data_IF_700529641239
#
_entry.id   IF_700529641239
#
_cell.length_a   1.000
_cell.length_b   1.000
_cell.length_c   1.000
_cell.angle_alpha   90.00
_cell.angle_beta   90.00
_cell.angle_gamma   90.00
#
_symmetry.space_group_name_H-M   'P 1'
#
loop_
_entity.id
_entity.type
_entity.pdbx_description
1 polymer ?
#
# COMPACT_ATOMS: atom_id res chain seq x y z
N UNK A 1 16.24 -13.90 -7.88
CA UNK A 1 14.80 -13.66 -7.90
C UNK A 1 14.82 -12.21 -8.45
N UNK A 2 13.97 -11.93 -9.14
CA UNK A 2 14.12 -10.56 -9.94
C UNK A 2 13.47 -9.34 -9.21
N UNK A 3 12.39 -10.03 -8.69
CA UNK A 3 11.74 -8.77 -7.83
C UNK A 3 12.61 -8.51 -6.61
N UNK A 4 13.48 -9.28 -5.83
CA UNK A 4 13.80 -8.71 -4.49
C UNK A 4 15.31 -8.02 -5.47
N UNK A 5 15.97 -8.82 -6.76
CA UNK A 5 17.23 -8.05 -7.13
C UNK A 5 16.68 -6.24 -7.03
N UNK A 6 15.11 -6.56 -7.90
CA UNK A 6 14.93 -4.81 -8.33
C UNK A 6 14.76 -3.87 -7.42
N UNK A 7 13.87 -4.81 -5.96
CA UNK A 7 13.77 -3.99 -5.03
C UNK A 7 15.16 -3.46 -4.07
N UNK A 8 16.27 -4.60 -3.99
CA UNK A 8 17.74 -4.05 -3.76
C UNK A 8 18.14 -3.03 -4.34
N UNK A 9 18.10 -2.87 -5.89
CA UNK A 9 18.62 -1.96 -6.60
C UNK A 9 17.95 -0.37 -6.70
N UNK A 10 16.60 -0.45 -6.57
CA UNK A 10 16.18 0.66 -6.47
C UNK A 10 16.07 1.59 -5.41
N UNK A 11 16.05 0.55 -4.48
CA UNK A 11 16.01 0.85 -2.94
C UNK A 11 17.09 0.51 -1.94
N UNK A 12 17.71 0.98 -2.42
CA UNK A 12 18.90 0.81 -1.01
C UNK A 12 18.86 1.14 0.15
N UNK A 13 18.92 -0.01 1.21
CA UNK A 13 18.70 0.11 2.71
C UNK A 13 17.53 -0.45 3.34
N UNK A 14 16.86 -1.16 2.12
CA UNK A 14 15.40 -1.61 2.27
C UNK A 14 16.00 -2.97 3.03
N UNK A 15 15.25 -3.32 4.44
CA UNK A 15 15.19 -4.85 4.68
C UNK A 15 14.25 -6.03 3.94
N UNK A 16 14.66 -6.47 3.35
CA UNK A 16 14.15 -7.40 2.79
C UNK A 16 14.62 -9.07 3.24
N UNK A 17 13.47 -9.76 2.93
CA UNK A 17 13.90 -11.51 3.78
C UNK A 17 12.99 -12.45 2.39
N UNK A 18 13.54 -12.70 2.03
CA UNK A 18 13.44 -14.06 0.60
C UNK A 18 13.50 -15.38 1.54
N UNK A 19 12.62 -15.99 1.30
CA UNK A 19 12.00 -17.12 2.27
C UNK A 19 11.48 -18.41 0.84
N UNK A 20 10.77 -19.32 0.73
CA UNK A 20 10.61 -20.25 0.00
C UNK A 20 9.19 -20.06 -0.05
N UNK A 21 9.05 -19.38 -1.23
CA UNK A 21 7.22 -18.96 -1.89
C UNK A 21 7.09 -17.43 -0.87
N UNK A 22 8.09 -16.32 -0.37
CA UNK A 22 7.73 -15.50 0.31
C UNK A 22 8.95 -14.62 0.27
N UNK A 23 8.23 -13.10 0.04
CA UNK A 23 9.19 -12.27 0.06
C UNK A 23 8.34 -10.96 0.75
N UNK A 24 9.49 -10.68 1.66
CA UNK A 24 9.15 -9.52 2.94
C UNK A 24 9.84 -8.42 2.83
N UNK A 25 9.89 -7.19 2.34
CA UNK A 25 9.81 -5.82 1.73
C UNK A 25 9.71 -5.28 2.37
N UNK A 26 10.47 -4.37 3.83
CA UNK A 26 10.51 -2.98 4.70
C UNK A 26 11.38 -1.72 3.99
N UNK A 27 11.03 -0.74 4.20
CA UNK A 27 11.50 0.49 3.44
C UNK A 27 10.69 1.69 4.06
N UNK A 28 11.35 2.88 4.32
CA UNK A 28 10.46 4.24 5.24
C UNK A 28 10.84 4.94 3.60
N UNK A 29 9.41 5.36 3.73
CA UNK A 29 8.90 5.74 1.95
C UNK A 29 8.32 7.28 2.72
N UNK A 30 8.67 8.76 2.10
CA UNK A 30 8.39 10.44 2.21
C UNK A 30 7.97 10.40 0.87
N UNK A 31 6.53 10.70 0.95
CA UNK A 31 5.71 10.71 -0.24
C UNK A 31 5.77 12.25 -1.09
N UNK A 32 6.74 13.27 -0.03
CA UNK A 32 6.69 14.58 -1.22
C UNK A 32 7.62 15.17 0.21
N UNK A 33 8.46 15.93 -0.55
CA UNK A 33 9.64 16.71 0.45
C UNK A 33 9.20 17.27 1.53
N UNK A 34 7.71 17.85 2.05
CA UNK A 34 7.04 17.85 2.80
C UNK A 34 6.34 17.03 4.18
N UNK A 35 6.46 16.16 3.63
CA UNK A 35 5.70 14.87 4.09
C UNK A 35 6.86 14.17 5.15
N UNK A 36 6.34 13.13 6.33
CA UNK A 36 6.79 12.75 7.05
C UNK A 36 7.41 11.24 6.35
N UNK A 37 8.13 10.66 7.10
CA UNK A 37 8.54 9.25 7.01
C UNK A 37 7.29 8.03 7.21
N UNK A 38 7.50 7.18 6.42
CA UNK A 38 6.20 6.22 6.65
C UNK A 38 6.87 5.08 6.51
N UNK A 39 7.08 3.84 7.82
CA UNK A 39 7.56 2.85 7.37
C UNK A 39 6.29 1.40 6.73
N UNK A 40 6.96 0.89 5.84
CA UNK A 40 5.53 0.19 5.26
C UNK A 40 6.51 -1.42 4.90
N UNK A 41 5.72 -2.13 4.80
CA UNK A 41 5.84 -3.40 4.40
C UNK A 41 4.89 -4.11 3.42
N UNK A 42 5.62 -5.00 2.60
CA UNK A 42 5.13 -5.48 1.60
C UNK A 42 5.39 -6.91 1.71
N UNK A 43 4.06 -7.68 2.14
CA UNK A 43 4.23 -8.82 1.78
C UNK A 43 4.15 -9.88 0.03
N UNK A 44 4.79 -10.34 0.04
CA UNK A 44 4.59 -11.19 -1.76
C UNK A 44 4.80 -13.03 -1.26
N UNK A 45 3.65 -13.42 -1.89
CA UNK A 45 3.53 -15.05 -1.83
C UNK A 45 3.53 -15.37 -2.99
N UNK A 46 4.38 -15.57 -3.98
CA UNK A 46 4.45 -16.18 -5.27
C UNK A 46 3.72 -17.34 -5.27
N UNK A 47 2.84 -17.81 -5.97
CA UNK A 47 2.54 -19.00 -6.63
C UNK A 47 1.54 -19.31 -5.58
N UNK A 48 1.11 -18.50 -4.61
CA UNK A 48 -0.36 -18.62 -3.68
C UNK A 48 -1.59 -18.96 -3.81
N UNK A 49 -2.25 -20.09 -4.04
CA UNK A 49 -3.91 -20.20 -4.66
C UNK A 49 -4.47 -19.25 -3.64
N UNK A 50 -5.38 -19.17 -3.73
CA UNK A 50 -6.58 -18.24 -2.67
C UNK A 50 -6.17 -17.00 -2.15
N UNK A 51 -4.47 -16.70 -2.27
CA UNK A 51 -4.16 -15.46 -0.99
C UNK A 51 -4.29 -14.09 -2.31
N UNK A 52 -4.61 -13.03 -1.51
CA UNK A 52 -4.23 -11.80 -2.35
C UNK A 52 -2.85 -11.65 -2.18
N UNK A 53 -2.13 -11.32 -3.57
CA UNK A 53 -0.55 -10.86 -3.08
C UNK A 53 -0.34 -10.07 -3.96
N UNK A 54 0.50 -9.24 -4.17
CA UNK A 54 1.49 -8.64 -2.81
C UNK A 54 0.03 -8.35 -1.96
N UNK A 55 0.67 -7.56 -1.01
CA UNK A 55 -0.07 -7.09 -0.24
C UNK A 55 0.86 -6.08 1.24
N UNK A 56 0.06 -4.49 1.08
CA UNK A 56 1.09 -3.23 1.43
C UNK A 56 0.49 -3.05 2.67
N UNK A 57 1.39 -2.84 3.99
CA UNK A 57 1.48 -2.73 5.28
C UNK A 57 1.40 -1.65 5.83
N UNK A 58 1.23 -0.58 6.46
CA UNK A 58 1.94 0.61 6.81
C UNK A 58 2.34 0.54 8.29
N UNK A 59 3.41 0.24 8.44
CA UNK A 59 3.72 -0.14 9.90
C UNK A 59 3.88 1.67 11.03
N UNK A 60 4.18 2.24 10.34
CA UNK A 60 4.57 3.37 11.36
C UNK A 60 4.07 4.47 10.47
N UNK A 61 3.08 5.66 11.06
CA UNK A 61 2.54 5.70 12.71
C UNK A 61 1.82 3.98 12.43
N UNK A 62 2.26 3.56 13.93
CA UNK A 62 1.49 2.48 14.14
C UNK A 62 -0.25 2.68 14.26
N UNK A 63 -0.96 3.96 14.17
CA UNK A 63 -1.87 4.63 14.09
C UNK A 63 -2.13 5.25 13.33
N UNK A 64 -2.27 5.51 12.22
CA UNK A 64 -2.30 6.59 11.11
C UNK A 64 -3.36 7.71 11.91
N UNK A 65 -2.86 8.87 11.90
CA UNK A 65 -4.36 10.13 11.96
C UNK A 65 -5.23 9.69 11.06
N UNK A 66 -6.39 10.09 11.47
CA UNK A 66 -7.45 10.35 10.82
C UNK A 66 -8.54 11.89 10.45
N UNK A 67 -8.74 12.04 9.45
CA UNK A 67 -9.40 13.28 9.39
C UNK A 67 -10.35 13.44 10.33
N UNK A 68 -10.72 14.81 10.11
CA UNK A 68 -11.55 14.86 11.75
C UNK A 68 -13.43 14.63 11.08
N UNK A 69 -13.74 13.91 12.39
CA UNK A 69 -14.85 13.24 12.08
C UNK A 69 -14.78 12.12 11.55
N UNK A 70 -13.84 11.61 10.92
CA UNK A 70 -13.97 9.98 10.82
C UNK A 70 -12.87 8.99 11.73
N UNK A 71 -13.91 7.51 11.54
CA UNK A 71 -13.22 7.14 12.94
C UNK A 71 -12.63 5.90 12.13
N UNK A 72 -12.41 5.69 10.88
CA UNK A 72 -11.29 4.76 10.27
C UNK A 72 -10.61 5.33 8.91
N UNK A 73 -9.79 4.56 8.62
CA UNK A 73 -8.86 4.71 7.28
C UNK A 73 -10.17 4.71 5.94
N UNK A 74 -9.36 5.49 5.17
CA UNK A 74 -10.38 5.37 3.45
C UNK A 74 -9.07 4.38 2.95
N UNK A 75 -9.85 3.51 2.06
CA UNK A 75 -9.08 2.95 0.63
C UNK A 75 -7.99 1.85 1.80
N UNK A 76 -8.45 1.02 2.83
CA UNK A 76 -7.98 0.25 3.23
C UNK A 76 -8.79 -1.56 3.03
N UNK A 77 -8.34 -2.76 3.31
CA UNK A 77 -8.65 -3.65 3.23
C UNK A 77 -8.96 -3.95 5.24
N UNK A 78 -8.28 -3.84 5.88
CA UNK A 78 -7.94 -3.53 7.19
C UNK A 78 -7.52 -2.51 8.49
N UNK A 79 -8.39 -1.73 8.59
CA UNK A 79 -7.96 -0.63 9.43
C UNK A 79 -7.10 -0.84 10.61
N UNK A 80 -7.10 -1.86 11.35
CA UNK A 80 -6.33 -2.39 12.40
C UNK A 80 -4.74 -2.54 12.09
N UNK A 81 -4.55 -3.27 11.16
CA UNK A 81 -3.24 -3.65 10.96
C UNK A 81 -2.49 -2.85 9.87
N UNK A 82 -3.67 -1.59 9.12
CA UNK A 82 -3.08 -0.42 8.19
C UNK A 82 -2.90 -1.07 6.81
N UNK A 83 -3.43 -2.35 6.37
CA UNK A 83 -3.27 -2.72 5.01
C UNK A 83 -3.63 -1.98 4.12
N UNK A 84 -3.26 -1.23 3.38
CA UNK A 84 -3.64 -0.60 2.06
C UNK A 84 -4.10 -1.30 0.73
N UNK A 85 -4.96 -0.71 0.23
CA UNK A 85 -5.52 -1.16 -0.73
C UNK A 85 -5.07 -0.18 -2.00
N UNK A 86 -4.21 -0.76 -2.48
CA UNK A 86 -3.57 -0.43 -3.64
C UNK A 86 -4.54 -0.88 -5.14
N UNK A 87 -4.58 -1.64 -5.16
CA UNK A 87 -5.51 -2.36 -6.69
C UNK A 87 -6.64 -3.19 -6.67
N UNK A 88 -7.44 -2.88 -7.48
CA UNK A 88 -8.61 -4.36 -7.06
C UNK A 88 -8.38 -5.67 -8.39
N UNK A 89 -7.30 -6.50 -7.08
CA UNK A 89 -7.36 -8.23 -7.10
C UNK A 89 -8.60 -8.66 -7.97
N UNK A 90 -9.52 -8.23 -8.00
CA UNK A 90 -10.83 -8.98 -9.13
C UNK A 90 -10.49 -8.48 -10.65
N UNK A 91 -10.94 -7.05 -10.60
CA UNK A 91 -9.96 -6.77 -12.14
C UNK A 91 -8.46 -7.02 -12.80
N UNK A 92 -7.76 -8.00 -11.37
CA UNK A 92 -6.47 -8.08 -12.07
C UNK A 92 -5.32 -6.86 -12.53
N UNK A 93 -5.76 -6.12 -11.68
CA UNK A 93 -4.96 -4.96 -12.38
C UNK A 93 -3.13 -4.82 -11.38
N UNK A 94 -3.08 -6.27 -11.09
CA UNK A 94 -1.85 -6.71 -10.52
C UNK A 94 -1.17 -8.12 -10.71
N UNK A 95 -0.52 -8.30 -11.78
CA UNK A 95 0.16 -9.58 -11.68
C UNK A 95 1.47 -10.08 -11.57
N UNK A 96 1.89 -11.36 -11.46
CA UNK A 96 3.50 -11.51 -11.19
C UNK A 96 4.60 -11.23 -12.40
N UNK A 97 4.16 -10.69 -13.25
CA UNK A 97 4.58 -9.88 -14.68
C UNK A 97 5.08 -8.86 -14.17
N UNK A 98 4.19 -8.22 -13.19
CA UNK A 98 4.19 -6.79 -13.20
C UNK A 98 5.45 -6.97 -12.09
N UNK A 99 6.15 -5.39 -11.90
CA UNK A 99 7.88 -5.03 -10.82
C UNK A 99 6.98 -4.51 -9.70
N UNK A 100 6.72 -5.38 -8.40
CA UNK A 100 6.61 -4.10 -7.31
C UNK A 100 7.54 -3.08 -6.82
N UNK A 101 8.93 -3.42 -7.65
CA UNK A 101 9.79 -2.06 -7.13
C UNK A 101 8.93 -0.96 -8.58
N UNK A 102 8.43 -1.11 -9.32
CA UNK A 102 8.20 -0.20 -10.28
C UNK A 102 6.71 0.40 -10.49
N UNK A 103 5.39 -0.59 -9.28
CA UNK A 103 4.56 -0.81 -9.48
C UNK A 103 3.47 -0.60 -8.01
N UNK A 104 3.67 -1.47 -7.18
CA UNK A 104 3.39 -1.72 -5.73
C UNK A 104 3.96 -0.24 -4.65
N UNK A 105 5.78 -0.26 -4.85
CA UNK A 105 6.02 0.73 -4.38
C UNK A 105 5.58 2.10 -4.81
N UNK A 106 6.16 2.73 -5.99
CA UNK A 106 5.19 3.69 -6.46
C UNK A 106 3.58 4.07 -5.77
N UNK A 107 2.84 3.19 -5.71
CA UNK A 107 1.36 3.12 -5.98
C UNK A 107 1.21 3.56 -4.25
N UNK A 108 2.14 2.80 -3.36
CA UNK A 108 2.02 2.83 -1.88
C UNK A 108 2.75 4.55 -1.90
N UNK A 109 3.62 5.06 -1.97
CA UNK A 109 3.76 6.55 -2.23
C UNK A 109 2.67 7.22 -2.50
N UNK A 110 1.74 7.21 -3.36
CA UNK A 110 0.95 8.01 -3.79
C UNK A 110 -0.24 7.84 -2.97
N UNK A 111 -0.43 6.58 -2.58
CA UNK A 111 -1.54 6.18 -1.71
C UNK A 111 -1.23 7.31 -0.24
N UNK A 112 -0.10 7.24 0.18
CA UNK A 112 -0.06 7.87 1.29
C UNK A 112 0.19 9.66 1.40
N UNK A 113 0.36 9.98 -0.44
CA UNK A 113 -0.10 11.50 -0.46
C UNK A 113 -1.43 11.54 -0.60
N UNK A 114 -2.24 10.66 -1.37
CA UNK A 114 -3.67 10.80 -0.86
C UNK A 114 -4.21 10.83 0.22
N UNK A 115 -3.56 10.10 1.46
CA UNK A 115 -3.75 10.06 2.83
C UNK A 115 -3.68 11.10 3.04
N UNK A 116 -2.40 11.88 3.17
CA UNK A 116 -2.08 13.37 3.59
C UNK A 116 -3.09 14.23 3.19
N UNK A 117 -3.79 14.02 1.70
CA UNK A 117 -5.00 15.10 1.73
C UNK A 117 -5.99 14.74 2.50
N UNK A 118 -6.18 13.74 2.63
CA UNK A 118 -7.23 13.53 3.06
C UNK A 118 -7.60 14.00 4.70
N UNK A 119 -6.46 14.13 5.42
CA UNK A 119 -6.28 13.48 6.83
C UNK A 119 -6.89 15.42 6.59
N UNK A 120 -6.21 15.91 5.86
CA UNK A 120 -6.48 17.47 5.65
C UNK A 120 -7.90 18.24 5.38
N UNK A 121 -8.27 17.24 4.52
CA UNK A 121 -9.53 17.78 3.80
C UNK A 121 -11.33 17.47 3.99
N UNK A 122 -10.43 15.96 4.43
CA UNK A 122 -11.69 14.82 4.88
C UNK A 122 -11.92 14.23 3.48
N UNK A 123 -11.24 14.65 2.20
CA UNK A 123 -12.03 13.99 0.88
C UNK A 123 -10.34 13.19 0.18
N UNK A 124 -10.94 11.72 -0.31
CA UNK A 124 -9.86 11.25 -0.95
C UNK A 124 -10.18 11.75 -2.48
N UNK A 125 -8.72 12.02 -2.87
CA UNK A 125 -8.98 12.31 -4.43
C UNK A 125 -8.24 11.60 -5.49
N UNK A 126 -7.91 10.42 -4.94
CA UNK A 126 -6.98 9.00 -5.36
C UNK A 126 -7.89 8.50 -6.03
N UNK A 127 -7.48 7.85 -7.51
CA UNK A 127 -8.51 7.08 -8.08
C UNK A 127 -7.98 5.44 -7.94
N UNK A 128 -9.32 4.99 -8.60
CA UNK A 128 -9.02 2.93 -8.60
C UNK A 128 -10.80 2.47 -8.32
N UNK A 129 -11.05 1.57 -8.14
CA UNK A 129 -12.18 0.91 -8.15
C UNK A 129 -11.80 0.01 -6.66
N UNK A 130 -11.76 0.59 -5.81
CA UNK A 130 -11.65 -0.40 -4.61
C UNK A 130 -12.95 -1.10 -3.96
N UNK A 131 -12.62 -2.54 -3.18
CA UNK A 131 -14.01 -3.38 -2.34
C UNK A 131 -14.78 -1.52 -1.45
N UNK A 132 -14.27 -0.98 -0.80
CA UNK A 132 -14.58 0.25 -0.23
C UNK A 132 -15.70 1.17 -1.32
N UNK A 133 -15.33 1.43 -2.35
CA UNK A 133 -15.54 2.82 -3.18
C UNK A 133 -17.18 2.75 -2.97
N UNK A 134 -17.52 1.38 -3.41
CA UNK A 134 -18.78 1.47 -3.76
C UNK A 134 -19.97 2.61 -2.47
N UNK A 135 -19.73 1.79 -1.47
CA UNK A 135 -20.14 2.09 -0.28
C UNK A 135 -19.88 3.65 -0.10
N UNK A 136 -19.00 4.28 -0.37
CA UNK A 136 -18.36 5.99 0.16
C UNK A 136 -19.36 6.43 -1.32
N UNK A 137 -19.48 6.21 -2.06
CA UNK A 137 -20.20 6.99 -2.87
C UNK A 137 -21.78 6.54 -2.71
N UNK A 138 -21.98 5.54 -1.86
CA UNK A 138 -23.38 5.54 -1.68
C UNK A 138 -23.79 6.23 -0.31
N UNK A 139 -22.74 6.39 -0.14
CA UNK A 139 -22.90 7.79 1.49
C UNK A 139 -22.60 8.97 1.24
N UNK A 140 -23.08 9.17 0.17
CA UNK A 140 -23.03 10.85 -0.51
C UNK A 140 -24.22 10.85 -0.80
#
# INVERSE_FOLDING_TARGET
MAQAQQLRSLFPGCKLEVGRRKLVWCYDIQPTAMSRCYTVKIKYHPNSKGVMTPNTYVLFPKHLPLAEGKTKLPHVYCNESQKICLYDWRNKEWDPTMSLATTIVPWTSEWLYFYEVWVMTGEWYGEGNHPGDEKDKNDE
#
